data_IF_334461495427
#
_entry.id   IF_334461495427
#
_cell.length_a   1.000
_cell.length_b   1.000
_cell.length_c   1.000
_cell.angle_alpha   90.00
_cell.angle_beta   90.00
_cell.angle_gamma   90.00
#
_symmetry.space_group_name_H-M   'P 1'
#
loop_
_entity.id
_entity.type
_entity.pdbx_description
1 polymer ?
#
# COMPACT_ATOMS: atom_id res chain seq x y z
N UNK A 1 8.17 -6.23 4.05
CA UNK A 1 8.44 -7.35 5.42
C UNK A 1 7.59 -8.36 5.33
N UNK A 2 8.04 -9.52 5.54
CA UNK A 2 7.21 -10.92 5.61
C UNK A 2 7.38 -11.46 6.90
N UNK A 3 6.76 -12.22 7.52
CA UNK A 3 7.35 -13.48 8.47
C UNK A 3 7.28 -14.73 7.72
N UNK A 4 5.85 -15.45 8.22
CA UNK A 4 5.64 -17.06 7.73
C UNK A 4 5.34 -17.00 5.90
N UNK A 5 5.52 -16.09 5.72
CA UNK A 5 5.11 -16.21 3.70
C UNK A 5 3.96 -16.17 3.37
N UNK A 6 2.88 -16.55 3.92
CA UNK A 6 1.71 -17.33 3.37
C UNK A 6 0.50 -16.23 2.83
N UNK A 7 1.11 -15.03 3.27
CA UNK A 7 0.11 -13.60 2.81
C UNK A 7 0.92 -13.07 2.02
N UNK A 8 2.33 -13.13 1.74
CA UNK A 8 3.34 -12.31 1.28
C UNK A 8 3.15 -12.28 -0.77
N UNK A 9 2.59 -13.46 -1.60
CA UNK A 9 1.97 -13.10 -2.11
C UNK A 9 1.09 -12.46 -2.62
N UNK A 10 0.40 -12.31 -2.02
CA UNK A 10 -1.48 -11.72 -2.01
C UNK A 10 -0.74 -9.60 -1.95
N UNK A 11 0.30 -9.33 -0.65
CA UNK A 11 0.83 -8.63 -0.24
C UNK A 11 1.54 -7.85 -1.47
N UNK A 12 2.34 -8.97 -2.55
CA UNK A 12 3.23 -8.25 -3.45
C UNK A 12 2.44 -8.02 -4.66
N UNK A 13 1.60 -8.99 -4.97
CA UNK A 13 0.17 -8.42 -5.92
C UNK A 13 -0.38 -7.53 -5.98
N UNK A 14 -1.07 -7.12 -5.09
CA UNK A 14 -2.00 -5.69 -4.12
C UNK A 14 -1.12 -4.40 -4.50
N UNK A 15 0.56 -4.66 -3.64
CA UNK A 15 1.16 -3.66 -3.94
C UNK A 15 1.35 -2.72 -5.00
N UNK A 16 1.67 -3.68 -5.82
CA UNK A 16 2.47 -3.13 -7.29
C UNK A 16 0.80 -2.52 -7.69
N UNK A 17 -0.47 -3.25 -7.72
CA UNK A 17 -1.64 -2.57 -8.11
C UNK A 17 -1.93 -1.24 -7.67
N UNK A 18 -1.80 -1.38 -6.28
CA UNK A 18 -2.06 -0.24 -5.44
C UNK A 18 -1.09 1.25 -6.30
N UNK A 19 0.25 0.93 -6.07
CA UNK A 19 1.15 2.18 -6.89
C UNK A 19 0.77 2.23 -8.11
N UNK A 20 0.35 1.30 -8.86
CA UNK A 20 0.03 1.72 -10.40
C UNK A 20 -1.80 2.46 -10.18
N UNK A 21 -2.47 2.35 -9.31
CA UNK A 21 -4.06 3.25 -8.99
C UNK A 21 -3.75 4.22 -8.62
N UNK A 22 -2.57 4.29 -7.40
CA UNK A 22 -2.25 5.92 -6.93
C UNK A 22 -1.56 6.81 -8.33
N UNK A 23 -0.70 6.29 -9.35
CA UNK A 23 -0.09 6.96 -10.31
C UNK A 23 -1.60 7.18 -11.35
N UNK A 24 -2.60 6.18 -11.40
CA UNK A 24 -3.60 6.47 -12.60
C UNK A 24 -4.58 7.63 -11.63
N UNK A 25 -4.14 8.19 -10.91
CA UNK A 25 -5.12 9.26 -9.84
C UNK A 25 -6.79 8.35 -9.72
N UNK A 26 -6.93 7.87 -9.06
CA UNK A 26 -7.50 6.21 -8.47
C UNK A 26 -7.86 6.67 -6.80
N UNK A 27 -8.94 7.60 -6.30
CA UNK A 27 -9.20 7.84 -5.39
C UNK A 27 -9.34 6.63 -4.53
N UNK A 28 -9.06 6.91 -2.86
CA UNK A 28 -9.02 5.56 -1.69
C UNK A 28 -10.44 6.61 -1.07
N UNK A 29 -10.73 5.99 -0.17
CA UNK A 29 -11.37 6.09 1.23
C UNK A 29 -10.79 7.30 2.46
N UNK A 30 -8.98 7.33 2.07
CA UNK A 30 -8.58 8.50 2.65
C UNK A 30 -8.32 9.42 1.92
N UNK A 31 -8.76 9.89 0.91
CA UNK A 31 -8.36 10.51 0.23
C UNK A 31 -9.55 12.01 -0.11
N UNK A 32 -8.24 13.07 0.74
CA UNK A 32 -9.05 14.24 1.03
C UNK A 32 -9.88 14.75 -0.47
N UNK A 33 -9.99 14.44 -1.43
CA UNK A 33 -10.71 14.88 -2.83
C UNK A 33 -10.76 13.69 -3.74
N UNK A 34 -11.71 13.24 -4.25
CA UNK A 34 -12.28 12.27 -5.33
C UNK A 34 -11.73 12.78 -6.53
N UNK A 35 -10.88 14.27 -6.90
CA UNK A 35 -10.20 14.73 -7.95
C UNK A 35 -8.59 15.11 -7.82
N UNK A 36 -7.73 14.94 -8.60
CA UNK A 36 -6.33 15.31 -8.11
C UNK A 36 -5.69 14.40 -8.51
N UNK A 37 -4.71 14.52 -7.96
CA UNK A 37 -3.13 13.39 -7.98
C UNK A 37 -3.13 13.03 -6.57
N UNK A 38 -3.02 12.25 -6.47
CA UNK A 38 -2.62 11.12 -5.08
C UNK A 38 -0.99 10.48 -5.08
N UNK A 39 -0.51 10.82 -4.00
CA UNK A 39 0.95 10.34 -3.66
C UNK A 39 0.63 9.26 -2.74
N UNK A 40 1.59 8.37 -2.88
CA UNK A 40 1.95 7.45 -2.26
C UNK A 40 2.24 7.41 -0.33
N UNK A 41 1.46 8.32 0.15
CA UNK A 41 1.17 8.41 1.64
C UNK A 41 0.88 6.87 2.40
N UNK A 42 1.65 6.92 3.84
CA UNK A 42 1.40 5.98 4.61
C UNK A 42 -0.07 5.32 5.20
N UNK A 43 -0.62 6.71 4.90
CA UNK A 43 -2.52 6.64 5.27
C UNK A 43 -3.00 5.47 3.95
N UNK A 44 -2.59 6.20 2.50
CA UNK A 44 -3.05 5.80 1.40
C UNK A 44 -2.67 4.34 1.14
N UNK A 45 -1.38 3.92 1.33
CA UNK A 45 -0.82 2.69 0.89
C UNK A 45 -1.45 1.92 2.25
N UNK A 46 -1.72 1.92 3.57
CA UNK A 46 -2.69 1.49 4.67
C UNK A 46 -3.74 1.08 4.37
N UNK A 47 -4.76 2.09 3.86
CA UNK A 47 -6.15 1.66 3.15
C UNK A 47 -6.07 1.08 2.07
N UNK A 48 -5.45 1.30 0.87
CA UNK A 48 -5.22 0.31 -0.13
C UNK A 48 -5.34 -0.98 0.07
N UNK A 49 -4.25 -1.32 0.93
CA UNK A 49 -3.44 -2.63 1.47
C UNK A 49 -4.77 -3.74 2.44
N UNK A 50 -5.79 -2.85 3.20
CA UNK A 50 -6.59 -3.09 3.65
C UNK A 50 -7.03 -4.45 3.77
N UNK A 51 -7.54 -5.07 2.62
CA UNK A 51 -7.81 -6.32 1.57
C UNK A 51 -6.93 -7.20 2.01
N UNK A 52 -5.81 -7.17 2.32
CA UNK A 52 -4.35 -8.18 2.20
C UNK A 52 -4.28 -8.60 4.06
N UNK A 53 -4.49 -9.63 4.53
CA UNK A 53 -4.94 -9.67 5.98
C UNK A 53 -3.43 -10.39 5.82
N UNK A 54 -2.46 -9.72 7.19
CA UNK A 54 -1.32 -10.73 7.72
C UNK A 54 -1.51 -10.72 9.13
N UNK A 55 -1.37 -12.42 9.44
CA UNK A 55 -1.94 -12.64 10.88
C UNK A 55 -0.62 -12.59 11.73
N UNK A 56 0.68 -12.66 10.92
CA UNK A 56 1.98 -12.80 11.55
C UNK A 56 2.39 -11.33 12.23
N UNK A 57 0.96 -9.92 11.74
CA UNK A 57 1.16 -8.49 12.07
C UNK A 57 2.16 -7.77 11.63
N UNK A 58 2.76 -8.08 10.01
CA UNK A 58 4.10 -8.18 9.73
C UNK A 58 3.62 -6.56 8.88
N UNK A 59 2.42 -5.88 8.99
CA UNK A 59 2.10 -4.38 8.16
C UNK A 59 2.91 -3.41 8.43
N UNK A 60 3.69 -2.86 9.59
CA UNK A 60 4.48 -1.89 9.40
C UNK A 60 5.71 -2.08 8.55
N UNK A 61 6.04 -3.32 8.36
CA UNK A 61 7.16 -3.35 7.65
C UNK A 61 6.74 -3.67 6.06
N UNK A 62 5.55 -3.88 5.86
CA UNK A 62 5.39 -4.02 4.66
C UNK A 62 5.13 -2.58 4.09
N UNK A 63 4.52 -1.98 5.02
CA UNK A 63 3.90 -0.34 4.28
C UNK A 63 5.47 0.35 4.21
N UNK A 64 6.99 -0.12 5.26
CA UNK A 64 7.32 0.68 4.80
C UNK A 64 8.77 0.34 3.43
N UNK A 65 8.69 -1.18 3.84
CA UNK A 65 9.00 -1.52 2.06
C UNK A 65 8.18 -1.09 0.65
N UNK A 66 6.94 -0.92 0.75
CA UNK A 66 5.99 -0.25 -0.40
C UNK A 66 6.69 1.11 -0.36
N UNK A 67 6.72 2.24 0.54
CA UNK A 67 7.70 3.57 0.60
C UNK A 67 8.65 3.51 -0.01
N UNK A 68 9.37 2.45 0.34
CA UNK A 68 10.80 2.74 -0.28
C UNK A 68 10.90 2.81 -2.01
N UNK A 69 10.16 1.79 -2.37
CA UNK A 69 9.92 1.07 -3.58
C UNK A 69 8.95 2.52 -4.30
N UNK A 70 7.88 2.84 -3.94
CA UNK A 70 7.54 4.50 -4.41
C UNK A 70 8.79 5.49 -4.62
N UNK A 71 9.75 5.68 -3.86
CA UNK A 71 10.68 6.92 -3.51
C UNK A 71 10.03 7.28 -2.78
N UNK A 72 9.29 7.53 -1.91
CA UNK A 72 8.31 8.33 -1.25
C UNK A 72 9.41 7.92 0.33
N UNK A 73 9.36 9.22 1.24
CA UNK A 73 9.74 9.01 2.72
C UNK A 73 8.97 8.28 3.59
N UNK A 74 9.64 7.50 4.37
CA UNK A 74 8.67 6.40 5.52
C UNK A 74 8.05 7.60 6.48
#
# INVERSE_FOLDING_TARGET
GYQCGYCTPGQICSAVAVLGEIKAGVPSHVSASLTGGFEASTAEIRERMSGNICRCGAYSNIVEAMTDVAGAKA
#
